data_IF_851574147194
#
_entry.id   IF_851574147194
#
_cell.length_a   1.000
_cell.length_b   1.000
_cell.length_c   1.000
_cell.angle_alpha   90.00
_cell.angle_beta   90.00
_cell.angle_gamma   90.00
#
_symmetry.space_group_name_H-M   'P 1'
#
loop_
_entity.id
_entity.type
_entity.pdbx_description
1 polymer ?
#
# COMPACT_ATOMS: atom_id res chain seq x y z
N UNK A 1 -52.85 71.64 4.18
CA UNK A 1 -52.65 70.79 3.37
C UNK A 1 -51.40 71.34 2.39
N UNK A 2 -50.18 70.75 2.61
CA UNK A 2 -49.21 70.80 1.96
C UNK A 2 -48.70 69.68 1.37
N UNK A 3 -48.88 69.63 0.27
CA UNK A 3 -48.15 68.13 -0.48
C UNK A 3 -46.97 68.99 -1.07
N UNK A 4 -45.50 68.59 -0.40
CA UNK A 4 -44.17 68.54 -1.31
C UNK A 4 -43.72 67.15 -2.12
N UNK A 5 -43.69 68.22 -3.64
CA UNK A 5 -43.27 67.05 -4.81
C UNK A 5 -41.83 66.77 -3.93
N UNK A 6 -41.56 65.35 -4.18
CA UNK A 6 -40.17 64.53 -4.25
C UNK A 6 -39.51 64.42 -5.13
N UNK A 7 -38.24 65.17 -5.71
CA UNK A 7 -37.46 65.78 -6.64
C UNK A 7 -36.61 64.63 -7.05
N UNK A 8 -36.78 63.41 -7.95
CA UNK A 8 -36.17 62.30 -7.76
C UNK A 8 -34.51 62.86 -8.87
N UNK A 9 -33.72 63.02 -8.03
CA UNK A 9 -32.05 62.90 -8.57
C UNK A 9 -31.90 62.01 -8.79
N UNK A 10 -32.17 61.27 -10.13
CA UNK A 10 -31.01 60.22 -10.83
C UNK A 10 -30.12 60.82 -11.37
N UNK A 11 -29.22 60.31 -10.63
CA UNK A 11 -27.21 60.60 -10.78
C UNK A 11 -27.14 59.63 -12.04
N UNK A 12 -26.79 60.37 -12.72
CA UNK A 12 -26.07 59.54 -14.27
C UNK A 12 -24.87 58.95 -13.59
N UNK A 13 -25.04 57.42 -13.72
CA UNK A 13 -23.32 56.64 -13.43
C UNK A 13 -22.78 57.31 -14.94
N UNK A 14 -21.32 57.37 -14.29
CA UNK A 14 -20.25 57.61 -14.98
C UNK A 14 -20.02 56.37 -15.74
N UNK A 15 -19.61 56.86 -17.40
CA UNK A 15 -19.10 55.66 -17.99
C UNK A 15 -17.97 55.00 -17.66
N UNK A 16 -18.17 53.76 -17.86
CA UNK A 16 -16.79 52.81 -17.64
C UNK A 16 -15.78 53.11 -18.50
N UNK A 17 -14.88 53.55 -18.25
CA UNK A 17 -14.31 53.90 -19.57
C UNK A 17 -13.34 52.81 -20.39
N UNK A 18 -13.58 52.33 -21.30
CA UNK A 18 -13.38 51.13 -21.74
C UNK A 18 -11.96 51.33 -22.34
N UNK A 19 -10.78 50.19 -21.95
CA UNK A 19 -9.24 50.37 -21.75
C UNK A 19 -8.65 50.63 -23.11
N UNK A 20 -9.62 50.40 -24.29
CA UNK A 20 -9.13 50.47 -26.28
C UNK A 20 -8.92 52.19 -26.40
N UNK A 21 -9.19 53.22 -25.24
CA UNK A 21 -8.60 54.81 -25.59
C UNK A 21 -7.43 55.40 -25.25
N UNK A 22 -6.96 54.74 -24.27
CA UNK A 22 -5.45 54.75 -23.74
C UNK A 22 -4.29 54.06 -24.47
N UNK A 23 -4.84 52.96 -25.20
CA UNK A 23 -3.64 52.61 -25.97
C UNK A 23 -4.00 53.20 -27.82
N UNK A 24 -4.82 53.43 -27.94
CA UNK A 24 -5.06 54.97 -29.26
C UNK A 24 -4.23 55.96 -28.73
N UNK A 25 -4.43 56.68 -27.62
CA UNK A 25 -3.58 57.97 -27.48
C UNK A 25 -2.34 57.47 -27.23
N UNK A 26 -1.48 56.33 -26.94
CA UNK A 26 -0.06 55.83 -26.58
C UNK A 26 0.86 56.19 -28.45
N UNK A 27 -0.71 55.23 -28.63
CA UNK A 27 0.05 54.63 -30.43
C UNK A 27 0.33 56.03 -31.09
N UNK A 28 -0.72 56.93 -31.09
CA UNK A 28 -0.82 58.65 -31.65
C UNK A 28 0.59 58.99 -31.43
N UNK A 29 1.48 58.65 -30.45
CA UNK A 29 2.22 59.70 -29.88
C UNK A 29 3.61 59.34 -30.02
N UNK A 30 3.27 58.27 -30.40
CA UNK A 30 4.96 56.97 -31.54
C UNK A 30 5.66 58.19 -32.72
N UNK A 31 7.21 58.28 -32.76
CA UNK A 31 6.93 59.04 -33.85
C UNK A 31 7.03 57.93 -35.18
N UNK A 32 7.11 58.37 -36.25
CA UNK A 32 6.42 57.74 -37.34
C UNK A 32 7.58 56.73 -37.41
N UNK A 33 9.15 56.44 -37.43
CA UNK A 33 9.69 55.67 -37.76
C UNK A 33 9.80 54.64 -36.58
N UNK A 34 8.99 54.84 -35.39
CA UNK A 34 8.99 53.98 -34.12
C UNK A 34 7.63 53.04 -34.91
N UNK A 35 6.46 53.47 -35.65
CA UNK A 35 5.52 53.22 -35.90
C UNK A 35 5.71 51.93 -36.85
N UNK A 36 6.55 52.08 -37.41
CA UNK A 36 7.02 51.82 -38.67
C UNK A 36 7.99 50.24 -38.12
N UNK A 37 8.90 50.11 -37.07
CA UNK A 37 9.43 49.29 -36.49
C UNK A 37 8.63 48.29 -36.07
N UNK A 38 7.48 49.05 -35.05
CA UNK A 38 6.57 48.22 -34.25
C UNK A 38 5.56 46.97 -35.52
N UNK A 39 5.26 47.87 -36.60
CA UNK A 39 4.37 47.48 -37.44
C UNK A 39 5.02 46.25 -37.90
N UNK A 40 6.61 46.24 -38.22
CA UNK A 40 7.07 44.98 -38.76
C UNK A 40 7.26 44.21 -38.02
N UNK A 41 7.94 44.71 -36.32
CA UNK A 41 7.62 43.63 -35.29
C UNK A 41 6.56 43.10 -34.64
N UNK A 42 5.46 43.47 -34.76
CA UNK A 42 3.99 43.19 -34.40
C UNK A 42 3.82 41.70 -34.82
N UNK A 43 4.15 40.88 -36.02
CA UNK A 43 3.75 39.66 -36.83
C UNK A 43 4.64 38.82 -35.99
N UNK A 44 5.71 39.51 -35.87
CA UNK A 44 6.90 38.23 -35.21
C UNK A 44 6.73 37.84 -33.83
N UNK A 45 6.10 39.25 -33.49
CA UNK A 45 6.15 38.83 -31.66
C UNK A 45 4.36 38.11 -31.77
N UNK A 46 3.68 38.43 -32.20
CA UNK A 46 2.57 37.58 -32.60
C UNK A 46 2.84 36.47 -32.59
N UNK A 47 3.83 35.59 -33.07
CA UNK A 47 4.18 33.99 -34.22
C UNK A 47 5.19 33.98 -32.59
N UNK A 48 5.84 34.33 -32.12
CA UNK A 48 7.22 34.19 -31.03
C UNK A 48 5.97 33.98 -29.26
N UNK A 49 4.74 34.80 -29.64
CA UNK A 49 3.21 34.60 -28.07
C UNK A 49 2.94 33.31 -28.21
N UNK A 50 2.53 33.47 -29.51
CA UNK A 50 1.65 31.85 -30.04
C UNK A 50 2.37 30.57 -29.92
N UNK A 51 3.81 30.89 -30.01
CA UNK A 51 4.90 29.47 -30.16
C UNK A 51 5.15 29.23 -28.63
N UNK A 52 5.64 30.46 -28.25
CA UNK A 52 5.28 30.33 -26.42
C UNK A 52 3.98 29.86 -25.80
N UNK A 53 3.07 29.88 -26.35
CA UNK A 53 1.30 29.19 -25.44
C UNK A 53 1.38 28.10 -25.61
N UNK A 54 1.65 27.82 -26.99
CA UNK A 54 1.71 25.83 -27.26
C UNK A 54 2.52 25.42 -26.17
N UNK A 55 4.01 26.08 -26.35
CA UNK A 55 4.98 25.10 -25.42
C UNK A 55 4.42 24.97 -24.15
N UNK A 56 4.16 26.34 -23.49
CA UNK A 56 3.48 26.84 -21.57
C UNK A 56 1.69 25.31 -21.97
N UNK A 57 0.78 25.14 -22.71
CA UNK A 57 0.24 24.49 -22.94
C UNK A 57 0.36 23.25 -22.68
N UNK A 58 1.38 23.23 -23.78
CA UNK A 58 2.38 21.60 -24.00
C UNK A 58 2.31 21.08 -22.40
N UNK A 59 3.68 22.01 -21.91
CA UNK A 59 4.27 21.63 -20.72
C UNK A 59 3.00 21.54 -19.00
N UNK A 60 2.21 22.34 -19.51
CA UNK A 60 0.58 22.27 -18.82
C UNK A 60 0.14 20.48 -18.56
N UNK A 61 -0.16 20.20 -19.47
CA UNK A 61 -0.73 18.96 -20.02
C UNK A 61 0.00 18.22 -19.57
N UNK A 62 1.40 18.24 -20.07
CA UNK A 62 2.24 16.86 -19.98
C UNK A 62 2.84 16.76 -18.63
N UNK A 63 2.72 18.30 -17.15
CA UNK A 63 2.65 18.51 -15.62
C UNK A 63 1.44 17.20 -15.11
N UNK A 64 -0.05 17.63 -15.91
CA UNK A 64 -0.89 17.61 -15.49
C UNK A 64 -0.72 15.82 -15.22
N UNK A 65 -0.79 15.00 -16.34
CA UNK A 65 -0.26 13.96 -16.69
C UNK A 65 0.17 13.16 -16.05
N UNK A 66 1.78 13.70 -15.47
CA UNK A 66 2.14 13.10 -14.49
C UNK A 66 1.75 13.08 -12.87
N UNK A 67 1.01 14.16 -12.44
CA UNK A 67 0.53 14.40 -11.35
C UNK A 67 -0.71 12.92 -10.96
N UNK A 68 -1.46 12.72 -12.30
CA UNK A 68 -2.56 12.03 -12.39
C UNK A 68 -2.02 10.38 -12.30
N UNK A 69 -1.16 10.31 -12.90
CA UNK A 69 -0.14 8.60 -13.11
C UNK A 69 -0.14 8.62 -11.43
N UNK A 70 1.02 9.77 -10.98
CA UNK A 70 1.12 9.49 -9.34
C UNK A 70 0.20 9.33 -8.26
N UNK A 71 -0.94 10.10 -8.67
CA UNK A 71 -2.58 9.47 -8.11
C UNK A 71 -2.90 8.56 -8.01
N UNK A 72 -3.01 7.92 -9.29
CA UNK A 72 -3.31 6.57 -9.51
C UNK A 72 -2.07 5.87 -9.05
N UNK A 73 -1.30 5.52 -9.11
CA UNK A 73 0.22 4.92 -8.20
C UNK A 73 -0.40 4.57 -6.87
N UNK A 74 -0.50 5.92 -6.55
CA UNK A 74 -0.72 6.04 -4.96
C UNK A 74 -1.72 5.09 -4.45
N UNK A 75 -3.10 5.63 -5.35
CA UNK A 75 -4.60 5.26 -4.89
C UNK A 75 -4.62 3.28 -4.88
N UNK A 76 -3.67 2.89 -6.32
CA UNK A 76 -3.36 1.07 -6.43
C UNK A 76 -2.79 0.50 -5.31
N UNK A 77 -1.39 1.52 -4.62
CA UNK A 77 -0.88 0.99 -3.60
C UNK A 77 -1.38 0.62 -2.12
N UNK A 78 -2.23 2.10 -2.17
CA UNK A 78 -3.30 2.13 -0.88
C UNK A 78 -3.91 0.64 -0.48
N UNK A 79 -4.53 0.84 -1.83
CA UNK A 79 -5.88 -0.59 -1.95
C UNK A 79 -5.25 -1.61 -2.37
N UNK A 80 -3.80 -1.85 -2.60
CA UNK A 80 -3.22 -3.49 -2.10
C UNK A 80 -2.95 -3.24 -0.87
N UNK A 81 -2.31 -2.70 -0.13
CA UNK A 81 -1.43 -2.68 1.44
C UNK A 81 -3.08 -3.09 2.04
N UNK A 82 -4.37 -2.52 1.90
CA UNK A 82 -5.59 -2.07 2.99
C UNK A 82 -5.97 -4.17 1.87
N UNK A 83 -5.80 -4.35 0.87
CA UNK A 83 -6.31 -6.19 0.76
C UNK A 83 -5.23 -6.81 1.89
N UNK A 84 -3.87 -6.70 1.55
CA UNK A 84 -2.64 -7.68 1.73
C UNK A 84 -3.17 -7.48 3.34
N UNK A 85 -3.66 -6.05 4.32
CA UNK A 85 -3.83 -6.20 5.80
C UNK A 85 -5.20 -6.89 5.82
N UNK A 86 -6.29 -6.79 5.15
CA UNK A 86 -7.36 -7.25 5.48
C UNK A 86 -6.88 -9.22 5.40
N UNK A 87 -6.49 -9.65 4.76
CA UNK A 87 -6.61 -11.32 4.23
C UNK A 87 -5.37 -11.25 5.35
N UNK A 88 -4.44 -10.56 6.15
CA UNK A 88 -4.04 -10.98 7.45
C UNK A 88 -4.56 -11.24 8.13
N UNK A 89 -5.20 -10.31 8.79
CA UNK A 89 -6.51 -10.14 9.67
C UNK A 89 -7.68 -11.45 9.75
N UNK A 90 -7.77 -12.25 8.37
CA UNK A 90 -8.93 -12.96 7.89
C UNK A 90 -7.88 -14.46 8.49
N UNK A 91 -6.73 -14.63 7.94
CA UNK A 91 -6.20 -15.59 8.46
C UNK A 91 -5.90 -15.44 9.91
N UNK A 92 -5.52 -14.57 10.76
CA UNK A 92 -5.74 -14.38 12.07
C UNK A 92 -6.45 -15.17 12.55
N UNK A 93 -7.76 -14.79 12.28
CA UNK A 93 -9.18 -15.17 13.15
C UNK A 93 -9.51 -16.68 12.56
N UNK A 94 -9.01 -16.96 11.28
CA UNK A 94 -8.66 -18.59 11.34
C UNK A 94 -8.05 -19.37 12.79
N UNK A 95 -6.34 -18.38 12.80
CA UNK A 95 -5.64 -19.58 13.45
C UNK A 95 -6.39 -19.17 15.11
N UNK A 96 -7.08 -18.16 15.19
CA UNK A 96 -7.90 -17.95 16.79
C UNK A 96 -8.60 -18.73 16.86
N UNK A 97 -9.88 -19.65 15.90
CA UNK A 97 -10.49 -20.55 15.98
C UNK A 97 -9.89 -21.76 16.33
N UNK A 98 -8.75 -22.14 15.45
CA UNK A 98 -8.14 -23.16 15.67
C UNK A 98 -7.75 -22.99 17.92
N UNK A 99 -7.19 -21.88 17.80
CA UNK A 99 -6.68 -21.66 19.05
C UNK A 99 -7.86 -22.27 20.04
N UNK A 100 -8.83 -21.65 19.45
CA UNK A 100 -9.96 -21.59 20.61
C UNK A 100 -10.39 -23.10 20.68
N UNK A 101 -10.39 -23.89 19.75
CA UNK A 101 -10.80 -25.09 19.72
C UNK A 101 -9.83 -26.07 20.51
N UNK A 102 -8.74 -26.10 20.38
CA UNK A 102 -8.00 -26.51 21.13
C UNK A 102 -7.77 -25.99 22.92
N UNK A 103 -7.98 -24.88 22.81
CA UNK A 103 -7.90 -24.38 24.38
C UNK A 103 -9.18 -25.18 24.92
N UNK A 104 -10.83 -25.18 24.72
CA UNK A 104 -11.78 -25.86 24.69
C UNK A 104 -11.72 -27.48 24.95
N UNK A 105 -10.60 -28.24 24.51
CA UNK A 105 -10.35 -29.41 23.85
C UNK A 105 -11.62 -30.35 23.39
N UNK A 106 -11.83 -29.74 22.30
CA UNK A 106 -12.86 -29.97 21.47
C UNK A 106 -12.17 -30.69 20.68
N UNK A 107 -11.09 -30.61 20.63
CA UNK A 107 -9.96 -31.11 19.03
C UNK A 107 -8.88 -31.99 19.85
N UNK A 108 -8.90 -32.70 19.31
CA UNK A 108 -7.62 -33.71 20.03
C UNK A 108 -6.20 -33.48 18.79
N UNK A 109 -5.49 -34.55 19.00
CA UNK A 109 -4.17 -34.08 18.22
C UNK A 109 -4.54 -34.23 17.02
N UNK A 110 -5.08 -35.18 16.57
CA UNK A 110 -5.29 -36.23 15.34
C UNK A 110 -6.18 -34.78 14.66
N UNK A 111 -7.49 -34.76 14.95
CA UNK A 111 -8.58 -33.51 14.45
C UNK A 111 -7.55 -31.86 14.45
N UNK A 112 -6.45 -31.65 15.13
CA UNK A 112 -5.55 -30.29 14.71
C UNK A 112 -5.06 -30.87 13.44
N UNK A 113 -4.17 -31.78 13.33
CA UNK A 113 -3.10 -32.05 11.68
C UNK A 113 -4.57 -32.06 10.93
N UNK A 114 -5.30 -32.86 11.07
CA UNK A 114 -6.68 -32.41 9.78
C UNK A 114 -7.37 -30.99 9.78
N UNK A 115 -7.31 -30.19 10.81
CA UNK A 115 -7.70 -28.87 10.27
C UNK A 115 -6.71 -27.77 9.42
N UNK A 116 -5.39 -28.41 10.77
CA UNK A 116 -4.72 -27.69 9.95
C UNK A 116 -4.00 -27.99 8.31
N UNK A 117 -4.26 -29.15 8.02
CA UNK A 117 -4.18 -29.75 6.34
C UNK A 117 -5.19 -29.24 5.81
N UNK A 118 -6.50 -28.81 6.10
CA UNK A 118 -7.70 -28.44 5.29
C UNK A 118 -7.30 -26.46 5.53
N UNK A 119 -6.61 -25.86 6.20
CA UNK A 119 -6.11 -24.53 6.60
C UNK A 119 -5.23 -24.47 5.41
N UNK A 120 -4.30 -25.39 5.39
CA UNK A 120 -2.92 -25.26 4.43
C UNK A 120 -3.66 -25.13 2.92
N UNK A 121 -4.14 -26.56 2.66
CA UNK A 121 -4.91 -26.81 1.48
C UNK A 121 -5.38 -25.36 0.62
N UNK A 122 -6.43 -24.59 1.39
CA UNK A 122 -7.20 -23.73 1.31
C UNK A 122 -6.16 -22.50 1.22
N UNK A 123 -5.27 -22.08 1.66
CA UNK A 123 -4.09 -20.89 1.88
C UNK A 123 -3.28 -21.01 1.51
N UNK A 124 -2.49 -21.29 -0.01
CA UNK A 124 -1.21 -21.06 -0.64
C UNK A 124 0.06 -20.62 0.10
N UNK A 125 -0.46 -19.34 0.86
CA UNK A 125 0.25 -18.35 1.70
C UNK A 125 1.08 -19.12 3.21
N UNK A 126 -0.01 -19.94 3.65
CA UNK A 126 0.21 -20.74 4.63
C UNK A 126 1.08 -21.89 4.81
N UNK A 127 2.21 -21.73 4.88
CA UNK A 127 3.61 -23.15 4.72
C UNK A 127 3.25 -23.95 6.30
N UNK A 128 2.61 -23.45 7.08
CA UNK A 128 3.03 -25.02 8.27
C UNK A 128 2.39 -24.35 9.71
N UNK A 129 1.30 -25.13 10.12
CA UNK A 129 0.63 -24.73 11.20
C UNK A 129 1.27 -25.70 12.39
N UNK A 130 1.60 -25.07 13.66
CA UNK A 130 1.99 -26.08 14.82
C UNK A 130 1.72 -25.75 15.94
N UNK A 131 1.15 -27.00 16.89
CA UNK A 131 0.95 -26.72 18.07
C UNK A 131 1.84 -26.69 19.38
N UNK A 132 2.18 -25.71 19.82
CA UNK A 132 3.34 -25.88 20.67
C UNK A 132 2.86 -25.44 22.02
N UNK A 133 3.21 -26.11 23.76
CA UNK A 133 2.94 -26.56 24.47
C UNK A 133 3.61 -25.52 25.67
N UNK A 134 2.92 -25.05 26.69
CA UNK A 134 3.47 -23.80 27.74
C UNK A 134 4.94 -24.28 28.17
N UNK A 135 5.59 -25.68 27.86
CA UNK A 135 6.99 -25.70 27.97
C UNK A 135 7.85 -25.62 26.25
N UNK A 136 7.45 -24.77 25.51
CA UNK A 136 8.19 -24.76 24.19
C UNK A 136 8.10 -26.34 23.32
N UNK A 137 7.16 -27.23 24.31
CA UNK A 137 7.67 -28.45 23.36
C UNK A 137 6.06 -28.44 22.48
N UNK A 138 6.61 -28.71 21.20
CA UNK A 138 5.97 -29.32 19.92
C UNK A 138 5.15 -30.32 19.69
N UNK A 139 3.51 -30.46 19.77
CA UNK A 139 3.01 -31.18 19.93
C UNK A 139 2.72 -31.88 18.80
N UNK A 140 2.09 -31.07 17.81
CA UNK A 140 1.53 -31.61 16.75
C UNK A 140 1.95 -30.53 15.57
N UNK A 141 2.61 -30.67 14.80
CA UNK A 141 2.35 -29.77 13.10
C UNK A 141 2.26 -30.63 11.76
N UNK A 142 1.84 -29.66 11.20
CA UNK A 142 1.01 -29.89 9.67
C UNK A 142 2.17 -28.90 8.66
N UNK A 143 2.78 -29.54 7.74
CA UNK A 143 3.46 -28.43 7.07
C UNK A 143 3.31 -28.71 5.11
N UNK A 144 2.85 -27.31 4.29
CA UNK A 144 2.86 -27.59 2.96
C UNK A 144 4.06 -28.57 2.10
N UNK A 145 3.58 -29.37 1.50
CA UNK A 145 4.47 -30.23 0.59
C UNK A 145 5.77 -29.45 0.19
N UNK A 146 5.37 -28.08 -0.01
CA UNK A 146 6.38 -27.08 -0.43
C UNK A 146 7.54 -26.73 0.54
N UNK A 147 7.43 -27.04 1.97
CA UNK A 147 8.39 -26.54 3.26
C UNK A 147 9.39 -27.43 2.31
N UNK A 148 10.84 -26.81 2.30
CA UNK A 148 11.93 -27.91 2.87
C UNK A 148 11.37 -29.14 4.35
N UNK A 149 12.38 -29.55 4.03
CA UNK A 149 12.36 -30.68 5.10
C UNK A 149 13.32 -30.44 6.44
N UNK A 150 14.16 -29.34 6.24
CA UNK A 150 15.23 -28.93 7.29
C UNK A 150 13.99 -27.77 7.85
N UNK A 151 13.15 -27.38 7.22
CA UNK A 151 11.65 -26.48 8.05
C UNK A 151 11.09 -27.01 8.74
N UNK A 152 10.78 -28.39 8.82
CA UNK A 152 9.68 -29.23 9.31
C UNK A 152 9.73 -29.30 10.76
N UNK A 153 8.76 -28.52 11.78
CA UNK A 153 8.89 -28.70 12.57
C UNK A 153 8.18 -30.29 13.41
N UNK A 154 9.18 -31.16 14.10
CA UNK A 154 8.85 -32.34 14.18
C UNK A 154 8.26 -32.56 16.28
N UNK A 155 7.27 -33.13 16.16
CA UNK A 155 6.26 -32.99 17.36
C UNK A 155 7.82 -34.07 18.14
N UNK A 156 7.59 -33.71 19.52
CA UNK A 156 8.60 -33.87 20.78
C UNK A 156 9.77 -32.88 21.10
N UNK A 157 9.66 -32.22 19.89
CA UNK A 157 10.85 -31.03 19.89
C UNK A 157 10.91 -30.34 20.74
N UNK A 158 11.60 -29.51 21.05
CA UNK A 158 11.88 -27.93 22.11
C UNK A 158 11.89 -27.11 20.85
N UNK A 159 11.05 -25.83 21.31
CA UNK A 159 11.41 -24.48 20.63
C UNK A 159 13.08 -24.16 21.02
N UNK A 160 14.38 -23.94 19.60
CA UNK A 160 15.28 -23.51 20.01
C UNK A 160 15.32 -22.37 20.44
N UNK A 161 16.02 -21.52 21.30
CA UNK A 161 16.22 -20.19 21.23
C UNK A 161 16.51 -19.54 20.02
N UNK A 162 15.62 -18.34 19.82
CA UNK A 162 15.24 -17.70 19.04
C UNK A 162 14.26 -16.70 17.97
N UNK A 163 14.22 -15.91 17.73
CA UNK A 163 12.80 -15.44 16.99
C UNK A 163 11.50 -15.93 17.49
N UNK A 164 11.57 -16.92 16.68
CA UNK A 164 10.23 -18.03 17.24
C UNK A 164 10.24 -18.11 18.89
N UNK A 165 11.04 -18.36 19.22
CA UNK A 165 11.15 -18.34 20.80
C UNK A 165 10.45 -17.43 21.22
N UNK A 166 11.26 -16.29 20.56
CA UNK A 166 11.06 -14.52 21.71
C UNK A 166 9.48 -14.04 21.26
N UNK A 167 9.37 -14.68 20.30
CA UNK A 167 7.53 -14.33 19.98
C UNK A 167 6.69 -14.86 20.45
N UNK A 168 7.01 -16.63 21.17
CA UNK A 168 6.43 -17.12 22.22
C UNK A 168 6.47 -16.81 23.44
N UNK A 169 7.36 -15.84 24.19
CA UNK A 169 7.20 -15.78 25.19
C UNK A 169 6.14 -14.13 25.10
N UNK A 170 6.35 -13.43 24.01
CA UNK A 170 5.80 -12.17 24.07
C UNK A 170 4.27 -12.82 24.12
N UNK A 171 3.76 -13.55 22.92
CA UNK A 171 2.77 -13.77 22.51
C UNK A 171 2.24 -14.34 24.63
N UNK A 172 2.80 -15.09 25.40
CA UNK A 172 2.54 -15.83 26.51
C UNK A 172 1.78 -14.45 27.32
N UNK A 173 2.71 -13.15 27.15
CA UNK A 173 3.01 -12.50 28.55
C UNK A 173 1.94 -10.82 27.71
N UNK A 174 1.44 -11.13 26.50
CA UNK A 174 0.61 -10.50 26.15
C UNK A 174 -0.98 -11.26 25.78
N UNK A 175 -0.49 -12.39 26.01
CA UNK A 175 -2.20 -13.03 25.99
C UNK A 175 -3.03 -12.69 24.88
N UNK A 176 -2.42 -12.45 23.78
CA UNK A 176 -2.48 -12.03 22.42
C UNK A 176 -1.88 -12.32 21.11
N UNK A 177 -2.54 -12.92 19.89
CA UNK A 177 -1.95 -13.13 18.60
C UNK A 177 -0.82 -11.96 18.73
N UNK A 178 0.41 -12.34 18.54
CA UNK A 178 1.67 -11.49 17.98
C UNK A 178 2.25 -11.63 16.81
N UNK A 179 2.93 -11.06 15.59
CA UNK A 179 3.47 -11.21 14.52
C UNK A 179 4.90 -11.20 14.66
N UNK A 180 5.45 -12.37 14.87
CA UNK A 180 7.25 -12.07 14.26
C UNK A 180 7.81 -11.14 13.27
N UNK A 181 8.47 -10.27 13.32
CA UNK A 181 9.30 -9.75 12.61
C UNK A 181 9.88 -10.90 11.42
N UNK A 182 9.40 -10.31 9.72
CA UNK A 182 10.34 -11.11 9.03
C UNK A 182 11.40 -11.65 8.88
N UNK A 183 11.50 -12.84 9.42
CA UNK A 183 12.79 -13.45 9.22
C UNK A 183 13.49 -14.21 7.90
N UNK A 184 14.38 -13.69 7.63
CA UNK A 184 15.18 -13.76 6.15
C UNK A 184 15.89 -15.30 6.40
N UNK A 185 15.14 -16.30 6.00
CA UNK A 185 15.67 -17.47 6.24
C UNK A 185 17.18 -17.92 5.97
N UNK A 186 18.37 -18.46 6.62
CA UNK A 186 19.41 -18.06 6.24
C UNK A 186 19.50 -19.20 4.96
N UNK A 187 20.24 -19.19 4.29
CA UNK A 187 19.96 -19.33 2.56
C UNK A 187 18.71 -19.52 1.38
N UNK A 188 18.56 -20.01 0.71
CA UNK A 188 17.66 -19.74 -0.27
C UNK A 188 16.18 -20.10 -0.33
N UNK A 189 15.82 -20.02 1.06
CA UNK A 189 14.42 -20.02 1.58
C UNK A 189 13.90 -18.68 1.72
N UNK A 190 12.17 -18.48 0.60
CA UNK A 190 11.84 -17.59 1.02
C UNK A 190 11.48 -17.12 2.28
N UNK A 191 11.15 -15.55 2.75
CA UNK A 191 11.56 -15.20 4.47
C UNK A 191 10.21 -15.61 5.00
N UNK A 192 9.84 -16.23 5.62
CA UNK A 192 8.74 -16.17 6.38
C UNK A 192 8.20 -14.81 8.04
N UNK A 193 6.43 -15.19 7.67
CA UNK A 193 6.17 -14.28 8.73
C UNK A 193 5.54 -15.29 9.29
N UNK A 194 5.73 -14.87 10.63
CA UNK A 194 5.36 -16.18 11.81
C UNK A 194 3.88 -15.50 12.63
N UNK A 195 2.63 -15.78 12.79
CA UNK A 195 1.81 -15.24 13.48
C UNK A 195 1.77 -17.03 15.29
N UNK A 196 2.00 -15.81 16.00
CA UNK A 196 1.72 -17.03 17.43
C UNK A 196 0.64 -16.50 17.89
N UNK A 197 -0.82 -17.34 18.15
CA UNK A 197 -1.81 -17.49 19.16
C UNK A 197 -1.97 -17.67 20.05
N UNK A 198 -1.68 -17.14 21.39
CA UNK A 198 -1.58 -17.85 22.69
C UNK A 198 -3.19 -18.85 22.68
N UNK A 199 -3.02 -19.37 23.37
CA UNK A 199 -4.05 -20.97 23.82
C UNK A 199 -3.95 -20.41 25.66
N UNK A 200 -5.24 -20.30 25.90
CA UNK A 200 -5.72 -20.85 27.25
C UNK A 200 -6.69 -21.52 27.55
N UNK A 201 -6.34 -22.18 28.67
CA UNK A 201 -6.96 -23.11 29.43
C UNK A 201 -7.40 -22.95 30.71
N UNK A 202 -8.61 -22.79 30.72
CA UNK A 202 -9.24 -22.29 32.35
C UNK A 202 -8.31 -20.87 33.02
N UNK A 203 -7.94 -20.01 32.00
CA UNK A 203 -7.48 -18.75 32.45
C UNK A 203 -5.62 -19.11 32.40
N UNK A 204 -5.39 -19.99 32.36
CA UNK A 204 -4.29 -20.14 32.33
C UNK A 204 -3.61 -20.52 30.85
N UNK A 205 -2.64 -19.73 30.58
CA UNK A 205 -1.53 -20.16 29.76
C UNK A 205 -0.75 -22.17 29.38
N UNK A 206 -1.59 -22.26 28.16
CA UNK A 206 -1.29 -23.57 27.70
C UNK A 206 -0.37 -23.84 26.51
N UNK A 207 -0.27 -22.74 25.78
CA UNK A 207 0.97 -22.68 24.86
C UNK A 207 0.50 -21.57 23.99
N UNK A 208 0.97 -22.11 22.52
CA UNK A 208 0.09 -21.16 21.55
C UNK A 208 -0.02 -22.07 20.10
N UNK A 209 -0.34 -21.67 19.15
CA UNK A 209 -0.81 -21.88 17.78
C UNK A 209 0.16 -21.43 16.69
N UNK A 210 0.99 -21.59 16.34
CA UNK A 210 1.84 -21.12 15.51
C UNK A 210 1.75 -21.67 13.74
N UNK A 211 1.29 -19.95 13.52
CA UNK A 211 1.27 -20.13 11.90
C UNK A 211 2.08 -19.64 10.96
N UNK A 212 3.09 -20.53 10.11
CA UNK A 212 3.95 -19.71 9.40
C UNK A 212 3.52 -19.43 7.93
N UNK A 213 3.59 -18.59 7.39
CA UNK A 213 3.35 -17.21 6.14
C UNK A 213 4.01 -17.58 5.24
N UNK A 214 4.52 -17.77 3.59
CA UNK A 214 5.49 -17.31 2.76
C UNK A 214 5.30 -15.44 2.87
N UNK A 215 5.89 -15.04 2.73
CA UNK A 215 5.82 -13.57 1.98
C UNK A 215 5.54 -13.61 0.97
N UNK A 216 6.46 -13.86 -0.24
CA UNK A 216 6.50 -14.15 -1.46
C UNK A 216 5.17 -14.52 -1.88
N UNK A 217 4.28 -15.62 -1.23
CA UNK A 217 3.19 -16.05 -1.17
C UNK A 217 2.42 -15.28 -0.99
N UNK A 218 2.02 -14.47 0.37
CA UNK A 218 1.23 -13.42 0.80
C UNK A 218 1.41 -12.47 -0.17
N UNK A 219 2.72 -11.82 -0.94
CA UNK A 219 2.50 -10.71 -1.76
C UNK A 219 1.82 -11.19 -2.97
N UNK A 220 2.15 -12.33 -3.56
CA UNK A 220 1.05 -12.85 -4.68
C UNK A 220 -0.30 -12.78 -4.82
N UNK A 221 -0.61 -13.54 -3.85
CA UNK A 221 -1.92 -13.77 -3.57
C UNK A 221 -2.65 -12.52 -2.92
N UNK A 222 -2.04 -12.04 -1.92
CA UNK A 222 -2.82 -10.78 -1.53
C UNK A 222 -2.74 -9.45 -2.00
N UNK A 223 -2.09 -9.49 -3.20
CA UNK A 223 -2.04 -8.14 -4.19
C UNK A 223 -2.97 -8.09 -5.06
N UNK A 224 -3.73 -7.51 -5.75
CA UNK A 224 -5.22 -7.32 -6.53
C UNK A 224 -4.07 -7.73 -7.99
N UNK A 225 -4.91 -8.46 -8.80
CA UNK A 225 -4.42 -9.10 -10.13
C UNK A 225 -3.90 -7.58 -11.42
N UNK A 226 -5.03 -6.74 -10.87
CA UNK A 226 -4.77 -5.47 -11.44
C UNK A 226 -3.91 -4.79 -11.10
N UNK A 227 -3.12 -4.79 -10.03
CA UNK A 227 -2.03 -3.96 -9.86
C UNK A 227 -0.73 -4.51 -10.42
N UNK A 228 -0.98 -6.33 -10.05
CA UNK A 228 0.15 -6.92 -10.38
C UNK A 228 0.46 -6.71 -12.09
N UNK A 229 -0.61 -7.35 -12.73
CA UNK A 229 -0.46 -6.63 -14.18
C UNK A 229 0.39 -5.37 -14.69
N UNK A 230 0.29 -4.03 -13.83
CA UNK A 230 0.62 -2.74 -14.07
C UNK A 230 2.00 -2.38 -13.21
N UNK A 231 2.48 -3.32 -12.03
CA UNK A 231 3.37 -2.81 -11.30
C UNK A 231 4.35 -3.90 -10.97
N UNK A 232 5.55 -3.84 -10.75
CA UNK A 232 6.27 -4.75 -10.08
C UNK A 232 5.81 -4.47 -8.70
N UNK A 233 5.48 -5.39 -7.67
CA UNK A 233 5.38 -4.82 -6.21
C UNK A 233 6.54 -5.57 -5.69
N UNK A 234 7.05 -4.70 -4.67
CA UNK A 234 8.00 -4.83 -4.01
C UNK A 234 7.46 -5.28 -2.30
N UNK A 235 7.97 -5.83 -1.52
CA UNK A 235 8.00 -5.59 -0.20
C UNK A 235 9.22 -5.74 0.47
N UNK A 236 9.32 -4.48 1.71
CA UNK A 236 10.30 -4.34 1.85
C UNK A 236 10.39 -4.21 3.95
N UNK A 237 11.56 -4.80 4.27
CA UNK A 237 11.51 -4.21 5.53
C UNK A 237 11.71 -2.95 6.20
N UNK A 238 11.70 -2.93 7.81
CA UNK A 238 11.92 -1.42 8.41
C UNK A 238 13.31 -0.85 8.11
N UNK A 239 13.91 -1.58 7.54
CA UNK A 239 15.49 -1.11 6.99
C UNK A 239 15.60 -1.12 5.66
N UNK A 240 14.50 -0.77 4.77
CA UNK A 240 14.21 -0.91 3.32
C UNK A 240 14.99 -2.49 2.68
N UNK A 241 15.43 -3.12 3.46
CA UNK A 241 15.47 -4.85 2.77
C UNK A 241 14.56 -5.55 2.35
N UNK A 242 15.03 -5.85 1.00
CA UNK A 242 14.04 -6.63 0.28
C UNK A 242 13.46 -8.03 0.79
N UNK A 243 12.27 -7.74 0.89
CA UNK A 243 11.65 -9.58 1.71
C UNK A 243 11.57 -9.76 0.50
N UNK A 244 10.06 -9.14 -0.11
CA UNK A 244 10.00 -10.16 -1.60
C UNK A 244 9.51 -9.47 -2.51
N UNK A 245 9.63 -10.03 -3.94
CA UNK A 245 9.36 -9.27 -5.10
C UNK A 245 8.73 -10.10 -6.07
N UNK A 246 7.19 -9.34 -6.61
CA UNK A 246 7.02 -9.66 -7.92
C UNK A 246 7.59 -9.48 -9.14
N UNK A 247 8.12 -10.12 -10.16
CA UNK A 247 8.54 -9.74 -11.42
C UNK A 247 8.15 -9.02 -12.27
N UNK A 248 8.82 -7.99 -12.86
CA UNK A 248 7.61 -7.91 -14.16
C UNK A 248 7.40 -8.27 -15.05
N UNK A 249 5.74 -8.26 -14.94
CA UNK A 249 5.64 -8.84 -16.30
C UNK A 249 5.90 -7.79 -17.60
N UNK A 250 5.82 -8.63 -18.93
CA UNK A 250 6.58 -7.95 -20.05
C UNK A 250 6.72 -6.41 -20.33
N UNK A 251 6.70 -5.60 -19.71
CA UNK A 251 6.00 -4.03 -19.61
C UNK A 251 7.22 -3.46 -19.07
N UNK A 252 8.07 -2.57 -19.84
CA UNK A 252 8.26 -1.67 -20.11
C UNK A 252 9.29 -0.76 -18.86
N UNK A 253 10.98 -0.88 -18.93
CA UNK A 253 11.62 -0.59 -17.72
C UNK A 253 11.41 0.58 -17.71
N UNK A 254 10.61 1.72 -17.46
CA UNK A 254 10.60 3.19 -17.47
C UNK A 254 9.39 3.50 -16.04
N UNK A 255 8.98 2.63 -15.38
CA UNK A 255 8.67 3.15 -14.09
C UNK A 255 9.21 3.54 -12.53
N UNK A 256 9.81 4.59 -11.94
CA UNK A 256 10.07 4.93 -10.47
C UNK A 256 9.71 4.20 -9.73
N UNK A 257 10.62 3.29 -9.44
CA UNK A 257 10.44 2.61 -8.10
C UNK A 257 9.88 4.28 -6.60
N UNK A 258 8.75 4.24 -6.24
CA UNK A 258 8.39 5.20 -4.97
C UNK A 258 8.61 4.10 -3.57
N UNK A 259 9.63 4.58 -3.01
CA UNK A 259 9.95 4.45 -1.60
C UNK A 259 8.35 4.06 -0.80
N UNK A 260 8.38 3.27 -0.05
CA UNK A 260 6.93 3.31 1.31
C UNK A 260 7.83 3.38 2.02
N UNK A 261 7.05 4.43 2.88
CA UNK A 261 6.80 5.12 4.25
C UNK A 261 5.96 4.80 5.06
#
# INVERSE_FOLDING_TARGET
>A
MNTTPITDQTTPAAPLATPAHWWRSWWRNLSPARQDRFAALAPLAAVLLFMAAIVAAFWYLRAEEVEREHEALKRDVEYAQQRVRLRLLERQEQLMRVARDLSNQEVDRAGFVSQAESLISQHPELQAITWIDEKKRIRASHAAPTLGSSELRVAGEVLTPGDTADTFELARDLQQPVYSQPTATQGDSAPLLQLQVPLSHQGKFSGVVLGEYSIDSLLRYGTPTEVLARYAVTLLDGNNQLLAGTPLGPRDSSIPALPWR
#
